data_IF_323198454726
#
_entry.id   IF_323198454726
#
_cell.length_a   1.000
_cell.length_b   1.000
_cell.length_c   1.000
_cell.angle_alpha   90.00
_cell.angle_beta   90.00
_cell.angle_gamma   90.00
#
_symmetry.space_group_name_H-M   'P 1'
#
loop_
_entity.id
_entity.type
_entity.pdbx_description
1 polymer ?
#
# COMPACT_ATOMS: atom_id res chain seq x y z
N UNK A 1 -5.83 -1.88 -4.06
CA UNK A 1 -5.83 -0.65 -3.04
C UNK A 1 -4.34 -0.71 -2.24
N UNK A 2 -3.96 -1.81 -2.58
CA UNK A 2 -2.30 -2.03 -1.98
C UNK A 2 -1.26 -1.85 -3.53
N UNK A 3 -1.51 -1.76 -4.24
CA UNK A 3 -0.54 -2.33 -5.69
C UNK A 3 0.00 -0.51 -5.73
N UNK A 4 -0.40 0.73 -5.79
CA UNK A 4 -0.06 2.08 -5.60
C UNK A 4 0.66 2.12 -4.80
N UNK A 5 0.79 1.51 -3.57
CA UNK A 5 2.22 2.16 -3.01
C UNK A 5 3.22 0.91 -3.06
N UNK A 6 3.30 -0.57 -3.22
CA UNK A 6 3.93 -1.36 -4.41
C UNK A 6 4.80 -0.57 -5.57
N UNK A 7 4.28 0.34 -6.01
CA UNK A 7 4.80 1.56 -7.00
C UNK A 7 5.22 2.08 -6.65
N UNK A 8 4.98 3.32 -5.88
CA UNK A 8 5.37 4.08 -5.11
C UNK A 8 7.06 3.29 -4.58
N UNK A 9 7.00 2.48 -3.80
CA UNK A 9 7.79 1.78 -2.99
C UNK A 9 9.50 1.54 -4.25
N UNK A 10 8.96 0.68 -5.76
CA UNK A 10 9.54 0.55 -6.43
C UNK A 10 10.33 1.72 -7.37
N UNK A 11 9.56 2.88 -7.29
CA UNK A 11 10.36 4.18 -7.82
C UNK A 11 10.95 4.77 -7.23
N UNK A 12 10.26 4.54 -5.53
CA UNK A 12 11.84 5.47 -4.22
C UNK A 12 12.72 4.71 -4.61
N UNK A 13 12.64 3.38 -4.43
CA UNK A 13 14.23 2.19 -4.29
C UNK A 13 14.84 2.07 -5.35
N UNK A 14 14.45 2.90 -6.58
CA UNK A 14 15.08 2.88 -8.04
C UNK A 14 15.02 0.92 -8.37
N UNK A 15 13.45 0.22 -7.94
CA UNK A 15 13.87 -1.41 -8.38
C UNK A 15 12.86 -1.39 -10.02
N UNK A 16 12.14 -0.33 -10.53
CA UNK A 16 11.79 -0.43 -11.64
C UNK A 16 11.60 1.06 -12.44
N UNK A 17 11.73 1.28 -13.43
CA UNK A 17 11.33 2.55 -14.07
C UNK A 17 10.05 2.90 -14.39
N UNK A 18 9.19 3.72 -14.85
CA UNK A 18 7.83 3.74 -14.95
C UNK A 18 7.38 3.31 -16.23
N UNK A 19 8.31 3.53 -17.19
CA UNK A 19 8.35 2.91 -18.63
C UNK A 19 8.83 1.55 -18.69
N UNK A 20 9.34 0.83 -18.22
CA UNK A 20 9.95 -0.80 -18.37
C UNK A 20 8.18 -1.22 -18.15
N UNK A 21 8.55 -1.96 -19.56
CA UNK A 21 7.62 -3.30 -19.84
C UNK A 21 7.67 -4.65 -18.89
N UNK A 22 6.58 -5.19 -18.66
CA UNK A 22 6.31 -6.49 -17.97
C UNK A 22 5.46 -7.20 -19.20
N UNK A 23 5.48 -8.47 -19.25
CA UNK A 23 4.14 -9.22 -19.72
C UNK A 23 3.67 -9.57 -18.88
N UNK A 24 2.28 -9.40 -19.32
CA UNK A 24 1.55 -10.26 -18.12
C UNK A 24 0.24 -11.12 -18.85
N UNK A 25 0.98 -12.43 -19.01
CA UNK A 25 -0.11 -13.90 -19.25
C UNK A 25 -1.16 -14.29 -18.80
N UNK A 26 -1.38 -13.43 -17.50
CA UNK A 26 -2.50 -13.72 -16.48
C UNK A 26 -1.82 -14.66 -15.61
N UNK A 27 -0.90 -15.08 -15.66
CA UNK A 27 -0.25 -15.54 -14.56
C UNK A 27 1.10 -15.31 -14.08
N UNK A 28 1.30 -15.74 -12.91
CA UNK A 28 3.04 -15.81 -12.59
C UNK A 28 3.54 -17.24 -12.06
N UNK A 29 4.00 -17.67 -12.49
CA UNK A 29 5.14 -18.91 -12.01
C UNK A 29 6.26 -18.88 -11.26
N UNK A 30 6.23 -19.30 -10.08
CA UNK A 30 7.63 -19.36 -8.86
C UNK A 30 7.80 -20.38 -8.03
N UNK A 31 8.95 -20.87 -7.84
CA UNK A 31 9.33 -22.06 -7.01
C UNK A 31 8.27 -23.16 -7.63
N UNK A 32 8.25 -23.52 -8.48
CA UNK A 32 7.12 -25.02 -8.92
C UNK A 32 5.63 -24.49 -8.74
N UNK A 33 5.39 -23.41 -8.25
CA UNK A 33 3.79 -22.90 -7.86
C UNK A 33 3.32 -22.16 -8.87
N UNK A 34 2.52 -22.01 -9.07
CA UNK A 34 1.44 -20.97 -10.36
C UNK A 34 0.70 -19.90 -9.66
N UNK A 35 0.84 -18.48 -9.50
CA UNK A 35 0.03 -17.67 -9.40
C UNK A 35 -0.42 -17.00 -10.25
N UNK A 36 -2.24 -17.14 -10.74
CA UNK A 36 -3.37 -16.62 -11.64
C UNK A 36 -3.73 -15.30 -11.10
N UNK A 37 -4.19 -14.51 -12.41
CA UNK A 37 -4.85 -13.10 -12.05
C UNK A 37 -6.28 -13.90 -12.41
N UNK A 38 -7.30 -12.91 -11.90
CA UNK A 38 -8.60 -13.26 -12.21
C UNK A 38 -9.15 -12.65 -13.00
N UNK A 39 -8.49 -11.76 -14.10
CA UNK A 39 -8.70 -11.25 -15.03
C UNK A 39 -8.14 -11.83 -16.20
N UNK A 40 -7.41 -12.78 -16.40
CA UNK A 40 -6.60 -13.11 -17.34
C UNK A 40 -5.30 -12.34 -17.91
N UNK A 41 -4.89 -12.80 -18.98
CA UNK A 41 -3.70 -11.89 -19.07
C UNK A 41 -3.93 -10.38 -19.77
N UNK A 42 -3.45 -9.90 -19.27
CA UNK A 42 -3.11 -8.25 -19.85
C UNK A 42 -2.26 -7.91 -20.70
N UNK A 43 -1.53 -8.57 -21.43
CA UNK A 43 -0.24 -8.86 -22.59
C UNK A 43 0.41 -7.66 -22.02
N UNK A 44 1.20 -6.89 -22.87
CA UNK A 44 2.68 -5.94 -22.33
C UNK A 44 1.97 -4.97 -21.81
N UNK A 45 2.88 -4.31 -20.37
CA UNK A 45 2.27 -3.38 -19.39
C UNK A 45 3.31 -2.89 -19.05
N UNK A 46 3.37 -1.36 -18.92
CA UNK A 46 4.17 -0.72 -18.11
C UNK A 46 3.53 -0.46 -16.80
N UNK A 47 4.25 0.65 -15.62
CA UNK A 47 3.70 0.80 -14.45
C UNK A 47 2.14 1.48 -14.25
N UNK A 48 2.40 2.13 -15.34
CA UNK A 48 0.92 3.39 -15.13
C UNK A 48 -0.18 2.08 -15.62
N UNK A 49 0.23 1.24 -16.86
CA UNK A 49 -1.30 0.38 -17.38
C UNK A 49 -1.28 -0.64 -16.14
N UNK A 50 -0.29 -1.28 -15.12
CA UNK A 50 -0.31 -2.09 -14.31
C UNK A 50 -1.15 -1.74 -13.07
N UNK A 51 -1.38 -0.67 -12.81
CA UNK A 51 -1.87 -0.08 -11.95
C UNK A 51 -3.37 0.54 -12.30
N UNK A 52 -3.67 0.93 -13.46
CA UNK A 52 -5.08 1.01 -14.57
C UNK A 52 -5.34 -0.20 -14.41
N UNK A 53 -5.36 -1.15 -14.39
CA UNK A 53 -5.68 -2.33 -15.23
C UNK A 53 -5.45 -3.20 -13.95
N UNK A 54 -5.01 -2.89 -12.48
CA UNK A 54 -4.93 -3.78 -11.89
C UNK A 54 -3.93 -5.05 -11.53
N UNK A 55 -2.80 -5.29 -12.46
CA UNK A 55 -2.22 -6.32 -13.22
C UNK A 55 -2.30 -6.91 -11.95
N UNK A 56 -1.96 -8.35 -11.40
CA UNK A 56 -1.49 -9.35 -10.46
C UNK A 56 -0.07 -9.24 -10.98
N UNK A 57 0.23 -9.78 -12.22
CA UNK A 57 1.07 -10.72 -12.85
C UNK A 57 2.44 -9.46 -12.43
N UNK A 58 2.15 -8.51 -12.74
CA UNK A 58 3.03 -7.43 -12.65
C UNK A 58 3.63 -6.56 -11.21
N UNK A 59 2.66 -7.04 -10.12
CA UNK A 59 2.89 -6.75 -8.83
C UNK A 59 3.77 -8.33 -8.25
N UNK A 60 3.12 -9.34 -8.35
CA UNK A 60 3.51 -10.55 -7.96
C UNK A 60 5.22 -10.72 -8.42
N UNK A 61 5.53 -10.33 -9.64
CA UNK A 61 7.33 -10.03 -10.17
C UNK A 61 7.62 -8.81 -9.51
N UNK A 62 6.83 -7.95 -9.47
CA UNK A 62 8.00 -6.57 -8.34
C UNK A 62 8.00 -7.09 -7.01
N UNK A 63 7.32 -7.62 -6.25
CA UNK A 63 7.06 -8.30 -4.81
C UNK A 63 8.49 -8.80 -5.08
N UNK A 64 8.21 -10.20 -5.48
CA UNK A 64 9.84 -11.02 -5.64
C UNK A 64 11.46 -10.20 -6.07
N UNK A 65 11.00 -9.29 -6.84
CA UNK A 65 12.04 -8.53 -6.94
C UNK A 65 12.52 -7.48 -5.97
N UNK A 66 11.43 -7.35 -5.59
CA UNK A 66 12.03 -6.38 -4.23
C UNK A 66 12.56 -7.12 -2.34
N UNK A 67 11.62 -8.08 -2.32
CA UNK A 67 11.68 -8.52 -1.27
C UNK A 67 11.07 -8.42 -0.26
N UNK A 68 10.60 -9.06 0.82
CA UNK A 68 9.93 -8.97 1.96
C UNK A 68 10.27 -7.66 2.52
N UNK A 69 11.69 -8.10 2.98
CA UNK A 69 12.30 -6.37 4.23
C UNK A 69 11.88 -5.49 3.51
N UNK A 70 12.51 -5.40 2.37
CA UNK A 70 12.61 -3.88 1.70
C UNK A 70 11.13 -3.18 1.60
N UNK A 71 9.93 -4.26 0.86
CA UNK A 71 8.89 -3.59 1.28
C UNK A 71 8.28 -3.44 2.45
N UNK A 72 8.45 -4.26 3.25
CA UNK A 72 7.96 -4.22 4.96
C UNK A 72 8.73 -2.53 5.37
N UNK A 73 10.08 -1.96 4.96
CA UNK A 73 10.74 -0.87 5.48
C UNK A 73 10.38 0.28 4.73
N UNK A 74 9.58 0.11 3.57
CA UNK A 74 8.77 1.04 2.90
C UNK A 74 7.45 1.38 3.33
N UNK A 75 6.47 0.44 3.75
CA UNK A 75 5.60 0.19 3.88
C UNK A 75 5.11 0.67 5.18
N UNK A 76 6.20 0.44 6.34
CA UNK A 76 5.63 0.69 7.83
C UNK A 76 5.90 2.56 7.88
N UNK A 77 6.12 3.49 7.36
CA UNK A 77 6.18 4.77 7.32
C UNK A 77 4.80 4.97 7.01
N UNK A 78 3.79 4.48 6.26
CA UNK A 78 2.60 4.53 5.46
C UNK A 78 1.61 3.93 6.43
N UNK A 79 2.07 3.86 7.92
CA UNK A 79 1.32 3.34 8.98
C UNK A 79 1.03 1.47 9.10
N UNK A 80 1.41 0.71 7.72
CA UNK A 80 0.88 -0.47 7.94
C UNK A 80 1.43 -1.21 9.10
N UNK A 81 0.90 -2.10 9.32
CA UNK A 81 0.85 -2.62 10.42
C UNK A 81 1.63 -2.08 11.89
N UNK A 82 0.81 -1.33 11.97
CA UNK A 82 0.69 0.05 13.12
C UNK A 82 -0.40 0.29 13.43
N UNK A 83 -0.54 1.19 14.32
CA UNK A 83 -1.34 2.14 14.85
C UNK A 83 -1.35 3.24 14.40
N UNK A 84 -2.80 4.10 13.39
CA UNK A 84 -2.46 5.25 12.85
C UNK A 84 -2.34 6.30 14.30
N UNK A 85 -2.02 5.67 15.58
CA UNK A 85 -2.69 7.22 16.48
C UNK A 85 -3.91 7.89 16.50
N UNK A 86 -5.28 7.82 15.50
CA UNK A 86 -6.37 7.53 16.21
C UNK A 86 -6.29 8.10 17.93
N UNK A 87 -7.37 9.24 17.59
CA UNK A 87 -7.83 9.38 19.27
C UNK A 87 -9.14 8.68 19.46
N UNK A 88 -9.01 7.18 19.26
CA UNK A 88 -10.21 6.16 19.87
C UNK A 88 -8.96 4.98 20.13
N UNK A 89 -9.44 4.57 21.34
CA UNK A 89 -9.24 3.30 21.92
C UNK A 89 -9.64 1.89 21.50
N UNK A 90 -8.23 0.84 21.66
CA UNK A 90 -8.85 -0.10 20.75
C UNK A 90 -8.30 -0.19 19.24
N UNK A 91 -7.29 0.67 18.79
CA UNK A 91 -6.90 0.49 17.43
C UNK A 91 -6.30 -0.63 17.37
N UNK A 92 -6.73 -1.50 16.34
CA UNK A 92 -5.38 -2.63 16.17
C UNK A 92 -4.62 -2.70 15.05
N UNK A 93 -3.40 -2.85 15.23
CA UNK A 93 -1.94 -3.04 14.75
C UNK A 93 -2.05 -3.92 13.00
N UNK A 94 -2.94 -4.87 13.25
CA UNK A 94 -2.91 -5.47 12.07
C UNK A 94 -1.10 -6.08 11.98
N UNK A 95 -0.82 -6.82 10.65
CA UNK A 95 -0.02 -7.04 10.04
C UNK A 95 0.66 -6.59 8.91
N UNK A 96 2.17 -6.69 9.17
CA UNK A 96 3.07 -6.26 8.08
C UNK A 96 4.20 -7.22 8.07
N UNK A 97 4.49 -7.88 7.65
CA UNK A 97 5.41 -9.00 7.50
C UNK A 97 6.47 -8.50 6.84
N UNK A 98 7.66 -9.26 7.77
CA UNK A 98 8.97 -9.14 7.46
C UNK A 98 9.86 -10.36 7.90
N UNK A 99 10.75 -10.97 6.95
CA UNK A 99 11.75 -11.81 7.97
C UNK A 99 11.75 -12.01 9.81
N UNK A 100 12.15 -10.78 10.11
CA UNK A 100 11.95 -11.10 11.61
C UNK A 100 10.49 -11.19 12.19
N UNK A 101 9.17 -10.26 11.61
CA UNK A 101 8.27 -10.51 12.40
C UNK A 101 8.37 -12.15 12.16
N UNK A 102 8.22 -12.62 10.86
CA UNK A 102 7.69 -14.24 10.43
C UNK A 102 8.76 -15.31 11.95
N UNK A 103 10.37 -14.91 12.15
CA UNK A 103 10.92 -15.53 12.99
C UNK A 103 10.66 -15.37 14.56
N UNK A 104 9.73 -14.00 14.69
CA UNK A 104 8.86 -13.32 15.96
C UNK A 104 7.83 -14.18 16.60
N UNK A 105 7.19 -14.39 15.34
CA UNK A 105 5.86 -15.05 15.69
C UNK A 105 5.58 -16.31 15.38
N UNK A 106 6.25 -17.14 14.44
CA UNK A 106 5.67 -18.59 15.01
C UNK A 106 6.90 -18.93 16.11
N UNK A 107 6.64 -20.04 16.90
CA UNK A 107 7.30 -21.51 17.75
C UNK A 107 8.13 -22.24 16.76
N UNK A 108 7.72 -22.88 15.79
CA UNK A 108 8.46 -24.02 15.36
C UNK A 108 9.37 -23.74 14.33
N UNK A 109 10.81 -24.16 14.26
CA UNK A 109 11.75 -23.60 13.87
C UNK A 109 11.88 -23.88 12.26
N UNK A 110 11.38 -24.64 11.88
CA UNK A 110 10.97 -24.99 10.54
C UNK A 110 9.68 -23.60 9.92
N UNK A 111 8.97 -23.03 10.66
CA UNK A 111 8.22 -21.88 10.10
C UNK A 111 8.81 -20.41 10.63
N UNK A 112 9.56 -20.43 11.16
CA UNK A 112 10.59 -19.25 11.39
C UNK A 112 11.17 -18.61 9.86
N UNK A 113 11.50 -19.74 9.27
CA UNK A 113 12.19 -19.18 8.30
C UNK A 113 11.29 -18.45 6.57
N UNK A 114 11.54 -17.56 6.58
CA UNK A 114 11.13 -16.80 4.96
C UNK A 114 11.32 -17.53 3.60
N UNK A 115 9.93 -18.17 3.25
CA UNK A 115 10.28 -18.82 1.94
C UNK A 115 10.39 -17.69 0.98
N UNK A 116 11.19 -17.44 -0.17
CA UNK A 116 10.59 -16.37 -1.31
C UNK A 116 9.62 -16.17 -2.26
N UNK A 117 8.72 -17.73 -1.64
CA UNK A 117 7.24 -18.02 -2.79
C UNK A 117 6.32 -17.29 -1.76
N UNK A 118 6.44 -16.89 -0.23
CA UNK A 118 5.65 -16.51 0.22
C UNK A 118 5.53 -14.69 0.02
N UNK A 119 6.58 -13.99 -0.42
CA UNK A 119 7.10 -12.95 -1.43
C UNK A 119 5.57 -12.50 -1.91
N UNK A 120 5.55 -13.28 -3.28
CA UNK A 120 4.35 -13.06 -4.38
C UNK A 120 3.51 -12.41 -3.89
N UNK A 121 2.48 -12.91 -3.11
CA UNK A 121 1.06 -12.46 -2.59
C UNK A 121 1.64 -11.50 -1.95
N UNK A 122 2.54 -10.65 -1.10
CA UNK A 122 2.13 -9.49 -0.81
C UNK A 122 2.63 -8.51 -1.68
N UNK A 123 2.88 -8.61 -2.94
CA UNK A 123 2.63 -7.66 -4.25
C UNK A 123 1.31 -7.43 -3.95
N UNK A 124 0.49 -7.78 -3.76
CA UNK A 124 -1.40 -7.56 -4.46
C UNK A 124 -1.74 -7.37 -2.62
N UNK A 125 -1.25 -6.61 -1.65
CA UNK A 125 -1.94 -7.33 -0.27
C UNK A 125 -2.23 -7.81 0.30
N UNK A 126 -1.90 -9.53 -0.37
CA UNK A 126 -2.37 -10.45 0.34
C UNK A 126 -1.41 -11.42 1.12
N UNK A 127 -1.59 -12.88 1.27
CA UNK A 127 -1.05 -13.38 2.01
C UNK A 127 -0.82 -13.58 3.60
N UNK A 128 0.20 -12.37 4.56
CA UNK A 128 0.37 -12.77 5.77
C UNK A 128 -0.19 -10.85 5.89
N UNK A 129 -0.21 -10.08 4.92
CA UNK A 129 -0.58 -8.79 4.93
C UNK A 129 -2.02 -9.08 5.93
N UNK A 130 -2.23 -7.96 6.80
CA UNK A 130 -3.52 -7.72 7.48
C UNK A 130 -3.98 -6.12 7.97
N UNK A 131 -4.24 -5.51 7.05
CA UNK A 131 -4.40 -4.07 7.38
C UNK A 131 -5.95 -3.62 7.50
N UNK A 132 -5.85 -2.81 8.94
CA UNK A 132 -7.30 -2.07 9.05
C UNK A 132 -7.25 -1.16 7.80
N UNK A 133 -8.84 -0.66 7.70
CA UNK A 133 -9.43 0.33 6.45
C UNK A 133 -8.84 1.56 6.65
N UNK A 134 -8.94 2.21 8.34
CA UNK A 134 -7.95 2.95 8.42
C UNK A 134 -6.79 2.96 8.17
N UNK A 135 -5.84 2.21 8.49
CA UNK A 135 -4.40 2.56 8.05
C UNK A 135 -4.26 2.56 5.86
N UNK A 136 -5.50 1.66 5.44
CA UNK A 136 -5.49 2.01 4.10
C UNK A 136 -5.83 3.37 4.04
N UNK A 137 -6.69 4.16 4.54
CA UNK A 137 -7.12 4.89 4.19
C UNK A 137 -6.30 6.43 4.41
N UNK A 138 -5.30 6.31 5.51
CA UNK A 138 -4.13 7.29 5.98
C UNK A 138 -2.84 7.06 4.68
N UNK A 139 -2.88 5.69 4.43
CA UNK A 139 -1.68 5.62 3.61
C UNK A 139 -1.89 6.15 2.08
N UNK A 140 -3.41 6.52 1.88
CA UNK A 140 -3.95 6.54 0.34
C UNK A 140 -3.95 8.46 1.03
N UNK A 141 -4.28 8.70 1.91
CA UNK A 141 -4.10 10.60 2.58
C UNK A 141 -3.17 11.18 2.58
N UNK A 142 -1.94 10.11 2.45
CA UNK A 142 -0.65 10.27 2.50
C UNK A 142 -0.22 10.45 1.30
N UNK A 143 -0.25 9.62 0.07
CA UNK A 143 -0.14 9.65 -1.06
C UNK A 143 -0.73 10.84 -1.73
N UNK A 144 -2.75 11.11 -1.52
CA UNK A 144 -2.93 12.44 -2.16
C UNK A 144 -2.25 13.38 -1.38
N UNK A 145 -1.75 13.49 -0.76
CA UNK A 145 -1.56 15.18 0.02
C UNK A 145 0.36 15.05 -0.77
N UNK A 146 0.83 14.34 -1.16
CA UNK A 146 2.16 14.39 -1.92
C UNK A 146 3.73 13.80 -1.02
N UNK A 147 2.68 12.98 0.04
CA UNK A 147 3.79 12.00 1.02
C UNK A 147 3.88 12.52 2.02
N UNK A 148 3.06 13.77 2.83
CA UNK A 148 3.17 13.86 4.17
C UNK A 148 1.81 13.19 4.93
N UNK A 149 2.29 12.78 5.62
CA UNK A 149 1.24 11.80 6.23
C UNK A 149 0.99 12.75 8.01
N UNK A 150 -0.46 12.75 8.04
CA UNK A 150 -1.20 13.54 9.49
C UNK A 150 -1.80 12.13 10.08
N UNK A 151 -1.57 12.27 11.40
CA UNK A 151 -2.74 11.53 12.88
C UNK A 151 -4.31 12.28 12.09
N UNK A 152 -4.56 10.51 11.61
CA UNK A 152 -6.30 11.08 12.09
C UNK A 152 -6.83 11.12 13.43
N UNK A 153 -7.57 12.23 13.32
CA UNK A 153 -8.53 12.40 14.44
C UNK A 153 -9.71 12.69 14.65
N UNK A 154 -10.45 12.23 15.61
CA UNK A 154 -12.14 12.67 15.80
C UNK A 154 -12.25 13.62 16.25
N UNK A 155 -11.49 14.20 17.32
CA UNK A 155 -11.99 15.52 18.34
C UNK A 155 -11.68 16.78 17.87
N UNK A 156 -11.87 17.68 17.30
CA UNK A 156 -11.47 18.78 16.54
C UNK A 156 -11.71 20.00 17.77
N UNK A 157 -12.80 19.62 18.79
CA UNK A 157 -12.25 21.30 20.02
C UNK A 157 -12.97 20.51 21.19
N UNK A 158 -12.94 21.00 22.40
CA UNK A 158 -13.85 20.67 23.72
C UNK A 158 -14.36 21.86 24.00
N UNK A 159 -15.80 21.81 24.15
CA UNK A 159 -17.05 23.00 25.06
C UNK A 159 -16.78 22.93 26.31
N UNK A 160 -16.49 23.83 27.28
CA UNK A 160 -16.44 23.75 28.35
C UNK A 160 -18.15 23.82 28.74
N UNK A 161 -18.84 22.98 29.70
CA UNK A 161 -20.07 23.13 29.77
C UNK A 161 -20.58 24.27 30.49
N UNK A 162 -19.95 24.98 31.44
CA UNK A 162 -20.20 26.21 32.26
C UNK A 162 -20.28 27.65 31.17
N UNK A 163 -18.68 27.43 30.83
CA UNK A 163 -18.71 29.24 30.12
C UNK A 163 -18.98 28.63 29.00
N UNK A 164 -19.34 27.96 28.28
CA UNK A 164 -19.10 27.86 27.01
C UNK A 164 -18.22 27.91 25.98
N UNK A 165 -17.00 27.98 26.42
CA UNK A 165 -15.53 28.27 25.76
C UNK A 165 -15.54 27.04 25.06
N UNK A 166 -15.12 27.44 23.83
CA UNK A 166 -14.43 26.50 22.76
C UNK A 166 -13.01 26.36 22.93
N UNK A 167 -12.45 25.15 23.59
CA UNK A 167 -10.57 24.69 23.32
C UNK A 167 -10.35 23.82 22.05
N UNK A 168 -9.98 24.23 21.00
CA UNK A 168 -9.23 23.37 19.70
C UNK A 168 -7.99 22.57 20.94
N UNK A 169 -8.41 20.92 20.09
CA UNK A 169 -7.14 20.30 20.40
C UNK A 169 -6.37 20.62 20.05
N UNK A 170 -4.83 20.33 20.19
CA UNK A 170 -3.95 20.54 19.14
C UNK A 170 -4.02 19.34 18.55
N UNK A 171 -3.52 19.24 16.85
CA UNK A 171 -3.14 18.18 16.48
C UNK A 171 -1.55 18.26 16.51
N UNK A 172 -0.76 17.09 15.90
CA UNK A 172 0.16 16.43 15.51
C UNK A 172 0.64 17.23 14.71
N UNK A 173 2.19 17.83 14.13
CA UNK A 173 2.04 18.51 12.91
C UNK A 173 2.39 17.22 11.74
N UNK A 174 2.14 17.58 10.05
CA UNK A 174 2.02 16.05 9.44
C UNK A 174 3.70 16.16 9.17
N UNK A 175 3.87 14.54 9.37
CA UNK A 175 5.09 13.97 9.08
C UNK A 175 5.44 14.01 7.05
N UNK A 176 6.45 14.75 7.02
CA UNK A 176 6.97 14.65 5.71
C UNK A 176 7.33 13.15 5.39
N UNK A 177 7.17 12.22 4.45
CA UNK A 177 7.97 10.74 4.63
C UNK A 177 9.10 11.46 3.34
N UNK A 178 9.46 11.85 2.75
CA UNK A 178 10.34 12.65 1.80
C UNK A 178 10.48 11.92 0.32
N UNK A 179 9.10 11.82 0.30
CA UNK A 179 9.08 10.69 -1.21
C UNK A 179 9.67 11.88 -2.63
N UNK A 180 10.06 11.53 -3.54
CA UNK A 180 9.80 12.43 -4.61
C UNK A 180 9.09 12.83 -5.50
N UNK A 181 8.44 14.42 -5.21
CA UNK A 181 7.41 14.57 -5.95
C UNK A 181 6.68 14.21 -7.60
N UNK A 182 8.06 13.84 -8.54
CA UNK A 182 7.39 13.03 -9.77
C UNK A 182 7.20 11.61 -9.48
N UNK A 183 7.57 11.10 -8.32
CA UNK A 183 7.14 9.46 -7.93
C UNK A 183 5.86 9.49 -7.41
N UNK A 184 5.77 10.04 -6.84
CA UNK A 184 4.07 10.62 -6.37
C UNK A 184 3.01 10.78 -7.38
N UNK A 185 3.36 11.76 -8.37
CA UNK A 185 2.71 12.18 -9.17
C UNK A 185 2.55 10.79 -10.36
N UNK A 186 3.33 10.30 -10.85
CA UNK A 186 3.35 9.01 -11.76
C UNK A 186 2.31 8.00 -11.48
N UNK A 187 2.57 7.90 -9.77
CA UNK A 187 1.45 6.92 -9.01
C UNK A 187 0.14 7.81 -9.32
N UNK A 188 -0.05 9.24 -8.83
CA UNK A 188 -1.34 9.83 -8.59
C UNK A 188 -1.84 9.94 -10.19
N UNK A 189 -1.03 9.80 -11.26
CA UNK A 189 -1.71 10.07 -12.46
C UNK A 189 -2.31 8.46 -12.91
N UNK A 190 -1.40 7.39 -12.70
CA UNK A 190 -1.95 6.13 -12.74
C UNK A 190 -3.50 5.99 -11.84
N UNK A 191 -3.70 6.11 -10.75
CA UNK A 191 -4.87 6.30 -9.84
C UNK A 191 -5.91 7.34 -10.72
N UNK A 192 -5.75 8.02 -11.00
CA UNK A 192 -7.11 8.97 -11.97
C UNK A 192 -7.25 7.80 -13.41
N UNK A 193 -6.09 7.25 -13.71
CA UNK A 193 -6.22 6.47 -14.90
C UNK A 193 -7.53 5.22 -14.79
N UNK A 194 -7.05 4.72 -12.95
CA UNK A 194 -7.93 3.41 -12.74
C UNK A 194 -9.74 4.01 -13.04
N UNK A 195 -9.86 5.55 -12.63
CA UNK A 195 -11.34 5.73 -12.49
C UNK A 195 -11.73 6.11 -14.24
N UNK A 196 -10.97 6.76 -14.78
CA UNK A 196 -11.34 7.24 -16.20
C UNK A 196 -11.39 6.15 -17.19
N UNK A 197 -10.58 5.05 -17.42
CA UNK A 197 -10.56 3.82 -17.97
C UNK A 197 -10.11 2.97 -17.86
N UNK A 198 -10.28 2.51 -16.44
CA UNK A 198 -9.80 1.02 -15.96
C UNK A 198 -10.47 0.84 -14.80
N UNK A 199 -10.05 -0.34 -14.41
CA UNK A 199 -11.01 -0.60 -13.33
C UNK A 199 -12.08 -0.60 -12.67
N UNK A 200 -11.96 1.06 -12.15
CA UNK A 200 -12.84 1.85 -11.50
C UNK A 200 -14.02 2.96 -12.19
N UNK A 201 -13.42 2.67 -13.67
CA UNK A 201 -14.48 3.46 -14.06
C UNK A 201 -15.89 3.44 -14.11
N UNK A 202 -16.71 1.47 -13.61
CA UNK A 202 -18.11 1.68 -13.46
C UNK A 202 -18.95 2.34 -12.40
N UNK A 203 -17.77 1.93 -11.57
CA UNK A 203 -18.05 2.96 -9.94
C UNK A 203 -18.41 4.50 -9.75
N UNK A 204 -17.38 5.36 -10.59
CA UNK A 204 -17.35 6.45 -10.93
C UNK A 204 -17.62 7.33 -12.08
N UNK A 205 -18.77 6.38 -12.69
CA UNK A 205 -18.90 7.16 -13.67
C UNK A 205 -20.26 8.11 -13.47
N UNK A 206 -19.94 8.99 -14.30
CA UNK A 206 -20.60 10.59 -13.89
C UNK A 206 -20.25 11.16 -12.65
N UNK A 207 -19.00 10.58 -11.70
CA UNK A 207 -18.63 11.62 -11.10
C UNK A 207 -17.44 12.70 -11.93
N UNK A 208 -17.71 13.84 -10.94
CA UNK A 208 -16.88 15.15 -11.42
C UNK A 208 -15.76 14.92 -11.20
#
# INVERSE_FOLDING_TARGET
>A
TYKPFMALAALELNKRSPSMIVSDPGYYNFGGRTFRSHEGGLGALDMHRAIQFSSNTYFYSLAVEMGVDAIHDFMKPLTFGQTTGIDLNGEVRGTLPSTEWKRNTYKRPEMKRWFPGETVSLGIGQGYNNFTMLQLAVAQATLANGGTRYTPHLIKAVKDTVTGELSPVPQPPGQDLGYKPKNVEIVRNALIAVNKGGTGTRVFAGAP
#
